data_IF_299958650992
#
_entry.id   IF_299958650992
#
_cell.length_a   1.000
_cell.length_b   1.000
_cell.length_c   1.000
_cell.angle_alpha   90.00
_cell.angle_beta   90.00
_cell.angle_gamma   90.00
#
_symmetry.space_group_name_H-M   'P 1'
#
loop_
_entity.id
_entity.type
_entity.pdbx_description
1 polymer ?
#
# COMPACT_ATOMS: atom_id res chain seq x y z
N UNK A 1 -10.10 9.60 -20.46
CA UNK A 1 -11.19 9.94 -19.43
C UNK A 1 -10.61 11.62 -19.08
N UNK A 2 -11.59 12.65 -18.57
CA UNK A 2 -11.25 13.61 -17.96
C UNK A 2 -11.12 13.44 -16.83
N UNK A 3 -9.83 13.69 -15.18
CA UNK A 3 -9.81 13.26 -14.08
C UNK A 3 -10.48 13.90 -13.14
N UNK A 4 -10.89 13.32 -12.30
CA UNK A 4 -12.40 14.33 -11.27
C UNK A 4 -11.20 14.61 -10.65
N UNK A 5 -11.47 15.51 -9.18
CA UNK A 5 -10.84 15.59 -8.36
C UNK A 5 -10.79 14.41 -7.16
N UNK A 6 -11.78 13.63 -7.13
CA UNK A 6 -11.94 12.16 -6.53
C UNK A 6 -10.99 11.41 -6.73
N UNK A 7 -10.69 11.49 -8.50
CA UNK A 7 -10.00 10.70 -9.30
C UNK A 7 -8.39 10.49 -9.04
N UNK A 8 -8.18 12.11 -8.92
CA UNK A 8 -6.71 12.41 -8.53
C UNK A 8 -6.63 12.64 -7.33
N UNK A 9 -7.56 12.63 -5.84
CA UNK A 9 -7.20 11.70 -4.57
C UNK A 9 -7.17 10.78 -4.49
N UNK A 10 -7.63 9.63 -4.86
CA UNK A 10 -7.39 8.06 -5.30
C UNK A 10 -6.09 7.96 -5.77
N UNK A 11 -5.27 7.99 -6.52
CA UNK A 11 -4.18 8.32 -7.37
C UNK A 11 -3.06 8.55 -6.24
N UNK A 12 -3.43 9.71 -5.73
CA UNK A 12 -2.21 10.42 -4.76
C UNK A 12 -2.11 9.84 -3.45
N UNK A 13 -3.46 9.27 -2.80
CA UNK A 13 -3.35 8.59 -1.56
C UNK A 13 -3.28 7.16 -2.10
N UNK A 14 -3.20 6.27 -2.95
CA UNK A 14 -2.30 4.96 -3.31
C UNK A 14 -0.95 5.15 -3.16
N UNK A 15 0.02 6.41 -3.91
CA UNK A 15 1.11 6.51 -3.99
C UNK A 15 1.52 6.77 -2.47
N UNK A 16 1.22 7.72 -1.71
CA UNK A 16 1.43 8.23 -0.47
C UNK A 16 1.71 6.79 0.33
N UNK A 17 0.51 5.73 0.14
CA UNK A 17 0.09 4.21 1.16
C UNK A 17 1.13 3.62 0.16
N UNK A 18 1.26 3.60 -0.82
CA UNK A 18 2.73 2.37 -1.07
C UNK A 18 3.87 2.97 -1.02
N UNK A 19 4.65 4.40 -0.82
CA UNK A 19 5.20 4.54 0.13
C UNK A 19 5.28 3.99 1.22
N UNK A 20 4.26 4.82 2.23
CA UNK A 20 4.33 4.11 3.17
C UNK A 20 4.98 2.72 3.38
N UNK A 21 3.70 1.66 2.70
CA UNK A 21 3.89 0.33 3.07
C UNK A 21 5.28 -0.18 2.79
N UNK A 22 6.21 0.82 1.84
CA UNK A 22 7.54 0.16 1.21
C UNK A 22 8.69 0.56 2.70
N UNK A 23 8.47 1.92 3.22
CA UNK A 23 8.77 2.15 4.78
C UNK A 23 8.98 2.02 5.42
N UNK A 24 7.54 0.71 6.09
CA UNK A 24 7.08 0.18 6.99
C UNK A 24 7.96 -1.42 7.08
N UNK A 25 8.25 -1.36 5.46
CA UNK A 25 8.96 -2.77 5.33
C UNK A 25 10.45 -2.57 5.83
N UNK A 26 11.37 -1.17 5.13
CA UNK A 26 12.24 -1.01 5.60
C UNK A 26 12.59 -0.84 7.26
N UNK A 27 11.36 -0.25 7.86
CA UNK A 27 11.23 -0.36 9.24
C UNK A 27 11.30 -1.45 9.91
N UNK A 28 10.86 -2.63 9.65
CA UNK A 28 11.00 -4.19 10.00
C UNK A 28 11.87 -4.74 9.90
N UNK A 29 12.84 -4.51 8.80
CA UNK A 29 14.12 -5.49 8.42
C UNK A 29 15.07 -4.41 9.24
N UNK A 30 14.76 -3.55 9.80
CA UNK A 30 16.02 -2.97 10.16
C UNK A 30 15.56 -2.67 12.17
N UNK A 31 14.78 -3.17 12.23
CA UNK A 31 14.29 -2.81 13.47
C UNK A 31 15.22 -3.76 15.03
N UNK A 32 15.27 -3.27 15.99
CA UNK A 32 15.80 -3.67 17.28
C UNK A 32 14.44 -4.44 17.88
N UNK A 33 15.04 -5.64 18.57
CA UNK A 33 14.71 -6.56 19.18
C UNK A 33 13.39 -5.93 19.75
N UNK A 34 13.20 -4.49 20.67
CA UNK A 34 11.99 -4.38 21.50
C UNK A 34 10.91 -3.65 20.45
N UNK A 35 11.58 -3.52 19.15
CA UNK A 35 10.14 -2.36 18.44
C UNK A 35 9.94 -3.61 17.17
N UNK A 36 10.57 -4.55 16.99
CA UNK A 36 10.53 -5.27 16.33
C UNK A 36 8.68 -5.84 16.23
N UNK A 37 8.71 -6.27 17.39
CA UNK A 37 6.58 -6.24 16.88
C UNK A 37 5.84 -5.55 16.41
N UNK A 38 5.90 -4.13 17.38
CA UNK A 38 5.20 -3.28 16.45
C UNK A 38 6.05 -2.90 14.97
N UNK A 39 7.23 -2.93 14.44
CA UNK A 39 7.69 -2.97 13.07
C UNK A 39 6.65 -3.89 12.44
N UNK A 40 6.87 -5.03 12.41
CA UNK A 40 6.15 -6.20 11.65
C UNK A 40 4.79 -5.91 12.08
N UNK A 41 3.84 -5.55 13.14
CA UNK A 41 2.68 -5.26 13.24
C UNK A 41 2.31 -4.34 12.20
N UNK A 42 2.85 -3.31 11.73
CA UNK A 42 3.05 -1.83 10.98
C UNK A 42 3.16 -2.80 9.49
N UNK A 43 4.14 -3.15 9.20
CA UNK A 43 4.48 -4.10 7.85
C UNK A 43 2.72 -4.92 7.82
N UNK A 44 2.44 -5.42 8.61
CA UNK A 44 1.10 -6.55 8.27
C UNK A 44 0.15 -5.61 8.51
N UNK A 45 -0.57 -4.33 8.94
CA UNK A 45 -1.03 -3.60 8.84
C UNK A 45 -1.36 -2.74 7.37
N UNK A 46 -0.20 -2.34 6.58
CA UNK A 46 -0.19 -1.58 5.77
C UNK A 46 -0.34 -3.02 4.66
N UNK A 47 0.01 -4.58 4.64
CA UNK A 47 -0.34 -5.66 3.85
C UNK A 47 -1.67 -5.47 3.45
N UNK A 48 -2.63 -5.75 4.76
CA UNK A 48 -3.70 -5.39 4.27
C UNK A 48 -5.00 -4.48 3.73
N UNK A 49 -4.39 -3.15 4.15
CA UNK A 49 -4.64 -1.86 3.31
C UNK A 49 -4.53 -2.21 1.77
N UNK A 50 -3.09 -2.29 1.20
CA UNK A 50 -2.68 -2.47 0.01
C UNK A 50 -3.87 -3.30 -0.87
N UNK A 51 -3.80 -4.39 -0.30
CA UNK A 51 -4.61 -5.60 -0.66
C UNK A 51 -6.09 -5.31 -0.76
N UNK A 52 -6.67 -4.78 0.24
CA UNK A 52 -7.70 -4.21 0.11
C UNK A 52 -8.08 -2.99 -0.66
N UNK A 53 -7.36 -2.44 -1.14
CA UNK A 53 -7.52 -1.12 -2.08
C UNK A 53 -7.45 -2.05 -3.63
N UNK A 54 -6.28 -2.71 -3.37
CA UNK A 54 -6.32 -3.20 -4.91
C UNK A 54 -7.88 -4.01 -5.29
N UNK A 55 -8.14 -5.08 -4.23
CA UNK A 55 -9.42 -6.02 -4.24
C UNK A 55 -10.52 -5.14 -4.61
N UNK A 56 -10.36 -3.49 -4.28
CA UNK A 56 -11.19 -2.98 -4.10
C UNK A 56 -11.51 -2.16 -5.88
N UNK A 57 -10.28 -1.98 -6.00
CA UNK A 57 -10.18 -1.58 -7.79
C UNK A 57 -10.49 -2.39 -8.37
N UNK A 58 -10.51 -3.62 -8.69
CA UNK A 58 -10.44 -4.45 -9.03
C UNK A 58 -12.22 -4.66 -9.21
N UNK A 59 -12.77 -4.71 -8.23
CA UNK A 59 -14.41 -4.67 -7.86
C UNK A 59 -15.09 -3.89 -8.81
N UNK A 60 -14.53 -2.80 -8.68
CA UNK A 60 -15.13 -1.45 -9.17
C UNK A 60 -14.27 -1.16 -10.97
N UNK A 61 -13.79 -2.40 -10.89
CA UNK A 61 -13.38 -2.23 -12.89
C UNK A 61 -12.07 -1.10 -12.84
N UNK A 62 -11.76 -1.19 -12.07
CA UNK A 62 -10.21 0.11 -12.24
C UNK A 62 -9.02 -0.94 -12.16
N UNK A 63 -8.09 -0.39 -13.21
CA UNK A 63 -6.84 -1.24 -12.69
C UNK A 63 -6.07 -1.00 -11.36
N UNK A 64 -5.21 -1.55 -11.63
CA UNK A 64 -4.43 -0.96 -10.29
C UNK A 64 -3.32 0.21 -10.11
N UNK A 65 -2.86 0.46 -11.55
CA UNK A 65 -2.15 1.70 -11.91
C UNK A 65 -2.87 3.22 -11.59
N UNK A 66 -4.59 3.03 -12.38
CA UNK A 66 -5.21 4.14 -11.45
C UNK A 66 -5.82 4.28 -10.47
N UNK A 67 -5.33 3.64 -9.48
CA UNK A 67 -5.74 4.06 -8.47
C UNK A 67 -3.82 3.84 -7.11
N UNK A 68 -2.98 4.25 -8.57
CA UNK A 68 -1.29 4.53 -7.78
C UNK A 68 -0.67 3.25 -7.20
N UNK A 69 -1.29 1.80 -7.26
CA UNK A 69 -0.50 1.27 -6.42
C UNK A 69 0.39 0.03 -7.63
N UNK A 70 0.23 0.18 -8.84
CA UNK A 70 1.18 -0.33 -9.63
C UNK A 70 2.54 -0.94 -9.04
N UNK A 71 3.24 -1.44 -9.29
CA UNK A 71 4.20 -2.17 -8.84
C UNK A 71 4.66 -2.72 -7.46
N UNK A 72 3.83 -2.75 -6.73
CA UNK A 72 3.30 -3.07 -5.18
C UNK A 72 2.97 -4.57 -5.55
N UNK A 73 3.37 -5.80 -5.03
CA UNK A 73 2.49 -6.97 -4.50
C UNK A 73 2.64 -6.85 -2.78
N UNK A 74 1.28 -6.77 -2.61
CA UNK A 74 1.36 -7.27 -0.80
C UNK A 74 2.16 -8.53 -0.47
N UNK A 75 1.66 -9.81 -1.24
CA UNK A 75 2.31 -11.37 -0.93
C UNK A 75 3.73 -11.13 -1.28
N UNK A 76 4.21 -10.58 -1.93
CA UNK A 76 5.99 -10.08 -2.06
C UNK A 76 6.42 -9.58 -1.63
N UNK A 77 6.03 -7.98 -1.42
CA UNK A 77 6.80 -6.99 -1.05
C UNK A 77 6.11 -6.32 0.41
N UNK A 78 5.33 -7.16 1.36
CA UNK A 78 4.65 -6.46 2.31
C UNK A 78 4.94 -7.78 3.46
N UNK A 79 5.55 -9.00 3.55
CA UNK A 79 5.42 -9.89 4.37
C UNK A 79 7.15 -9.75 5.03
#
# INVERSE_FOLDING_TARGET
MKSSPESLYLLDLGVLLKEIALRAKTEALGASEDDRGFALGRLTAMHEVISLMQQQAYAFGLEVKDIGLDGISPERDLV
#
